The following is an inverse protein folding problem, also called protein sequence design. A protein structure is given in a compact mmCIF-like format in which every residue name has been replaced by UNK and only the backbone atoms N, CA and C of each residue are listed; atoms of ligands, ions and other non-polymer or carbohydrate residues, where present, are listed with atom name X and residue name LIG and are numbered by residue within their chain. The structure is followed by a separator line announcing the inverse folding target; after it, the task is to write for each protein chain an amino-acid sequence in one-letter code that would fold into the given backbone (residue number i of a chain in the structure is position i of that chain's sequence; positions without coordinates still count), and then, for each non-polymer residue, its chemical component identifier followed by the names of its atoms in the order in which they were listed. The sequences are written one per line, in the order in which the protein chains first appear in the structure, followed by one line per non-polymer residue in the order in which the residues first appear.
data_IF_293263760204
#
_entry.id   IF_293263760204
#
_cell.length_a   1.000
_cell.length_b   1.000
_cell.length_c   1.000
_cell.angle_alpha   90.00
_cell.angle_beta   90.00
_cell.angle_gamma   90.00
#
_symmetry.space_group_name_H-M   'P 1'
#
loop_
_entity.id
_entity.type
_entity.pdbx_description
1 polymer ?
#
# COMPACT_ATOMS: atom_id res chain seq x y z
N UNK A 1 56.98 -4.57 23.31
CA UNK A 1 56.25 -4.75 21.78
C UNK A 1 55.34 -5.71 21.68
N UNK A 2 53.63 -5.62 21.98
CA UNK A 2 53.07 -6.31 21.27
C UNK A 2 51.25 -5.59 20.89
N UNK A 3 51.31 -5.12 19.59
CA UNK A 3 50.23 -4.73 19.06
C UNK A 3 49.01 -5.88 19.15
N UNK A 4 47.99 -5.47 19.77
CA UNK A 4 46.67 -6.37 18.91
C UNK A 4 46.07 -5.20 19.05
N UNK A 5 46.26 -5.08 17.49
CA UNK A 5 44.80 -4.95 16.63
C UNK A 5 43.80 -6.01 16.53
N UNK A 6 42.54 -5.63 17.07
CA UNK A 6 41.50 -6.16 16.43
C UNK A 6 40.04 -5.51 17.11
N UNK A 7 39.34 -4.33 16.40
CA UNK A 7 37.90 -4.55 16.56
C UNK A 7 37.41 -3.25 15.67
N UNK A 8 37.03 -3.71 14.54
CA UNK A 8 35.84 -2.72 14.14
C UNK A 8 35.56 -3.67 12.56
N UNK A 9 34.45 -4.79 12.47
CA UNK A 9 33.85 -5.22 11.22
C UNK A 9 32.41 -5.56 11.84
N UNK A 10 31.26 -5.22 11.16
CA UNK A 10 29.65 -5.17 11.65
C UNK A 10 29.46 -3.78 11.85
N UNK A 11 29.33 -2.98 11.08
CA UNK A 11 28.18 -2.12 10.61
C UNK A 11 27.86 -2.21 8.74
N UNK A 12 27.77 -3.26 8.42
CA UNK A 12 26.71 -3.29 7.00
C UNK A 12 25.76 -4.34 6.78
N UNK A 13 24.96 -4.25 7.97
CA UNK A 13 23.66 -4.78 7.63
C UNK A 13 22.49 -3.74 8.16
N UNK A 14 22.91 -2.77 7.28
CA UNK A 14 21.05 -2.24 7.22
C UNK A 14 20.91 -2.44 6.40
N UNK A 15 20.40 -3.78 5.98
CA UNK A 15 19.81 -4.57 4.62
C UNK A 15 18.61 -3.90 4.52
N UNK A 16 17.82 -3.06 3.45
CA UNK A 16 16.36 -2.83 3.24
C UNK A 16 15.44 -4.31 3.67
N UNK A 17 15.04 -4.17 4.69
CA UNK A 17 13.74 -5.32 4.65
C UNK A 17 12.59 -4.70 4.47
N UNK A 18 12.43 -4.21 2.49
CA UNK A 18 11.39 -4.79 1.88
C UNK A 18 10.99 -5.74 1.70
N UNK A 19 10.51 -6.83 2.32
CA UNK A 19 10.25 -8.31 2.28
C UNK A 19 9.18 -8.49 1.47
N UNK A 20 9.44 -8.64 0.26
CA UNK A 20 8.35 -8.87 -0.78
C UNK A 20 7.15 -9.87 -0.26
N UNK A 21 5.91 -9.59 -0.39
CA UNK A 21 4.54 -9.87 0.51
C UNK A 21 3.56 -10.10 -0.54
N UNK A 22 2.92 -11.64 -0.66
CA UNK A 22 1.81 -11.45 -1.36
C UNK A 22 0.61 -11.93 -0.44
N UNK A 23 -0.81 -11.54 -0.87
CA UNK A 23 -1.84 -11.60 0.07
C UNK A 23 -3.28 -11.80 -0.98
N UNK A 24 -3.78 -12.66 -0.90
CA UNK A 24 -5.36 -13.03 -1.29
C UNK A 24 -5.93 -12.30 -0.17
N UNK A 25 -7.06 -11.29 -0.86
CA UNK A 25 -7.63 -10.84 0.11
C UNK A 25 -9.26 -11.97 0.34
N UNK A 26 -9.63 -11.76 1.18
CA UNK A 26 -10.95 -12.96 1.88
C UNK A 26 -11.95 -12.66 0.77
N UNK A 27 -12.46 -11.77 -0.07
CA UNK A 27 -13.39 -11.50 -0.91
C UNK A 27 -12.95 -11.39 -2.13
N UNK A 28 -13.76 -11.28 -3.31
CA UNK A 28 -13.81 -10.58 -4.24
C UNK A 28 -12.95 -11.09 -5.47
N UNK A 29 -12.03 -11.85 -5.07
CA UNK A 29 -11.01 -12.26 -6.13
C UNK A 29 -9.61 -11.47 -6.18
N UNK A 30 -9.90 -10.34 -4.85
CA UNK A 30 -8.57 -9.37 -4.67
C UNK A 30 -7.27 -10.00 -4.43
N UNK A 31 -6.40 -10.04 -5.11
CA UNK A 31 -5.08 -10.34 -4.55
C UNK A 31 -3.75 -8.95 -4.82
N UNK A 32 -2.99 -8.79 -3.33
CA UNK A 32 -2.13 -7.52 -3.79
C UNK A 32 -0.40 -8.19 -3.60
N UNK A 33 0.06 -7.79 -4.42
CA UNK A 33 1.72 -8.41 -4.49
C UNK A 33 2.43 -7.12 -4.39
N UNK A 34 3.45 -6.81 -3.20
CA UNK A 34 4.58 -5.81 -2.42
C UNK A 34 5.31 -6.07 -2.75
N UNK A 35 6.22 -6.17 -4.10
CA UNK A 35 8.14 -5.99 -4.70
C UNK A 35 8.31 -4.72 -3.98
N UNK A 36 8.18 -4.31 -3.35
CA UNK A 36 8.81 -2.37 -3.24
C UNK A 36 8.51 -1.59 -3.88
N UNK A 37 9.20 -0.51 -3.59
CA UNK A 37 8.94 0.48 -4.47
C UNK A 37 7.67 0.56 -5.25
N UNK A 38 8.08 1.14 -6.69
CA UNK A 38 7.07 1.31 -7.66
C UNK A 38 6.45 -0.07 -8.20
N UNK A 39 6.95 -1.16 -7.71
CA UNK A 39 6.45 -2.47 -8.14
C UNK A 39 5.53 -3.40 -7.77
N UNK A 40 4.61 -2.47 -6.77
CA UNK A 40 3.47 -3.07 -6.04
C UNK A 40 2.11 -2.75 -6.88
N UNK A 41 1.29 -4.12 -6.57
CA UNK A 41 0.50 -4.48 -7.24
C UNK A 41 -1.36 -4.65 -6.77
N UNK A 42 -2.23 -4.54 -7.47
CA UNK A 42 -3.31 -4.87 -7.17
C UNK A 42 -3.99 -5.77 -8.44
N UNK A 43 -4.24 -6.55 -7.82
CA UNK A 43 -5.05 -7.80 -9.42
C UNK A 43 -6.54 -8.57 -8.37
N UNK A 44 -7.34 -8.56 -9.53
CA UNK A 44 -8.85 -9.36 -9.33
C UNK A 44 -9.33 -10.16 -10.51
N UNK A 45 -9.24 -11.24 -9.76
CA UNK A 45 -9.26 -12.09 -10.76
C UNK A 45 -8.37 -12.84 -11.67
N UNK A 46 -7.28 -13.04 -11.62
CA UNK A 46 -5.91 -12.64 -12.45
C UNK A 46 -6.21 -10.97 -13.71
N UNK A 47 -6.90 -10.38 -13.11
CA UNK A 47 -6.70 -9.14 -14.44
C UNK A 47 -5.76 -7.94 -13.55
N UNK A 48 -5.12 -7.67 -13.69
CA UNK A 48 -4.49 -6.98 -13.25
C UNK A 48 -5.22 -5.30 -13.06
N UNK A 49 -5.49 -4.72 -12.25
CA UNK A 49 -6.12 -3.60 -11.87
C UNK A 49 -5.17 -2.38 -11.92
N UNK A 50 -3.96 -2.57 -10.38
CA UNK A 50 -3.03 -1.33 -10.70
C UNK A 50 -1.54 -2.49 -11.05
N UNK A 51 -1.10 -1.73 -12.22
CA UNK A 51 0.09 -2.56 -12.25
C UNK A 51 1.47 -1.95 -11.74
N UNK A 52 1.46 -0.87 -11.16
CA UNK A 52 2.63 -0.30 -10.12
C UNK A 52 2.16 1.01 -9.31
N UNK A 53 3.14 0.94 -8.02
CA UNK A 53 2.43 1.93 -7.64
C UNK A 53 1.53 2.09 -6.53
N UNK A 54 1.52 1.05 -6.03
CA UNK A 54 0.23 0.56 -5.13
C UNK A 54 1.42 0.77 -3.55
N UNK A 55 0.32 1.62 -2.75
CA UNK A 55 1.15 2.56 -1.98
C UNK A 55 0.34 1.47 -0.46
N UNK A 56 -0.95 1.67 -0.27
CA UNK A 56 -2.02 0.40 0.15
C UNK A 56 -3.08 0.18 0.55
N UNK A 57 -3.47 -0.82 0.50
CA UNK A 57 -4.50 -2.17 0.28
C UNK A 57 -5.12 -1.83 1.68
N UNK A 58 -6.08 -1.20 2.24
CA UNK A 58 -6.64 -1.77 3.46
C UNK A 58 -8.36 -2.03 3.48
N UNK A 59 -8.68 -2.62 3.47
CA UNK A 59 -10.15 -3.35 4.14
C UNK A 59 -10.97 -3.65 5.24
N UNK A 60 -11.96 -3.75 5.35
CA UNK A 60 -12.71 -4.68 6.39
C UNK A 60 -14.59 -5.26 5.51
N UNK A 61 -14.89 -6.20 6.09
CA UNK A 61 -15.97 -6.68 5.33
C UNK A 61 -17.02 -5.93 4.65
N UNK A 62 -17.28 -4.59 4.34
CA UNK A 62 -17.83 -3.95 3.70
C UNK A 62 -16.97 -3.05 2.60
N UNK A 63 -15.84 -2.48 2.44
CA UNK A 63 -15.04 -1.16 2.05
C UNK A 63 -13.61 -1.91 1.86
N UNK A 64 -13.03 -1.59 0.67
CA UNK A 64 -11.57 -1.68 -0.07
C UNK A 64 -11.35 0.10 -0.28
N UNK A 65 -10.50 0.23 0.59
CA UNK A 65 -9.37 1.57 0.20
C UNK A 65 -8.02 1.32 -0.78
N UNK A 66 -7.51 1.80 -1.51
CA UNK A 66 -6.77 1.69 -1.89
C UNK A 66 -5.81 3.11 -2.29
N UNK A 67 -4.56 3.32 -2.21
CA UNK A 67 -3.96 4.49 -2.88
C UNK A 67 -2.68 3.98 -3.65
N UNK A 68 -2.61 4.93 -4.36
CA UNK A 68 -1.68 4.66 -5.45
C UNK A 68 -0.82 6.03 -6.21
N UNK A 69 0.31 5.68 -5.87
CA UNK A 69 1.24 6.95 -6.32
C UNK A 69 1.71 6.24 -7.87
N UNK A 70 1.41 7.62 -8.65
CA UNK A 70 1.46 7.98 -9.88
C UNK A 70 3.25 8.44 -10.57
N UNK A 71 3.66 8.45 -9.56
CA UNK A 71 5.04 9.31 -9.56
C UNK A 71 6.28 8.51 -9.80
N UNK A 72 6.01 6.99 -9.67
CA UNK A 72 6.90 5.59 -9.74
C UNK A 72 8.17 5.98 -9.02
N UNK A 73 7.94 6.40 -8.10
CA UNK A 73 8.98 6.37 -6.75
C UNK A 73 8.98 5.04 -6.08
N UNK A 74 10.32 5.44 -6.05
CA UNK A 74 10.51 4.28 -5.09
C UNK A 74 10.84 3.86 -3.50
N UNK A 75 10.10 4.79 -3.15
CA UNK A 75 9.47 5.15 -1.48
C UNK A 75 8.44 5.51 -2.02
N UNK A 76 7.49 4.84 -2.46
CA UNK A 76 5.81 5.20 -2.17
C UNK A 76 5.02 5.52 -1.21
N UNK A 77 5.80 4.96 0.22
CA UNK A 77 5.23 5.16 1.40
C UNK A 77 5.42 6.50 1.66
N UNK A 78 6.49 7.44 1.25
CA UNK A 78 7.27 8.52 1.68
C UNK A 78 6.38 9.47 0.54
N UNK A 79 5.89 9.17 -0.47
CA UNK A 79 4.89 10.60 -0.68
C UNK A 79 3.87 11.10 0.11
N UNK A 80 3.63 11.83 0.12
CA UNK A 80 2.73 13.28 0.98
C UNK A 80 1.06 12.17 0.12
N UNK A 81 0.24 11.92 1.52
CA UNK A 81 -0.83 11.65 1.41
C UNK A 81 -1.86 12.25 -0.13
N UNK A 82 -1.92 13.95 0.30
CA UNK A 82 -2.29 14.21 -0.30
C UNK A 82 -2.10 14.07 -1.55
N UNK A 83 -1.13 13.56 -2.16
CA UNK A 83 -0.64 13.86 -4.09
C UNK A 83 -0.85 12.41 -4.29
N UNK A 84 -1.40 11.50 -3.23
CA UNK A 84 -1.31 9.81 -3.60
C UNK A 84 -2.90 9.76 -4.63
N UNK A 85 -3.67 8.97 -5.37
CA UNK A 85 -4.37 8.89 -6.07
C UNK A 85 -5.56 7.69 -5.39
N UNK A 86 -6.31 7.99 -5.36
CA UNK A 86 -7.25 7.13 -4.12
C UNK A 86 -8.57 6.21 -4.91
N UNK A 87 -8.69 5.15 -4.57
CA UNK A 87 -9.76 4.59 -4.81
C UNK A 87 -10.62 4.15 -3.40
N UNK A 88 -12.36 3.62 -3.86
CA UNK A 88 -12.36 3.44 -2.87
C UNK A 88 -13.68 2.19 -3.57
N UNK A 89 -14.21 1.45 -2.98
CA UNK A 89 -15.10 -0.29 -3.47
C UNK A 89 -16.39 -0.05 -1.99
N UNK A 90 -17.17 -0.11 -2.09
CA UNK A 90 -18.27 -0.74 -1.34
C UNK A 90 -18.03 -2.27 -1.71
N UNK A 91 -17.52 -2.97 -1.51
CA UNK A 91 -17.25 -4.88 -1.55
C UNK A 91 -18.94 -5.16 -1.56
N UNK A 92 -19.68 -4.78 -1.15
CA UNK A 92 -21.23 -5.92 -1.24
C UNK A 92 -22.06 -4.98 -2.34
N UNK A 93 -22.11 -3.54 -2.37
CA UNK A 93 -23.04 -3.03 -3.38
C UNK A 93 -22.24 -2.58 -4.66
N UNK A 94 -20.78 -2.40 -4.57
CA UNK A 94 -19.95 -2.05 -5.88
C UNK A 94 -19.54 -3.06 -6.77
N UNK A 95 -19.88 -3.08 -7.86
CA UNK A 95 -19.34 -4.03 -9.26
C UNK A 95 -17.83 -3.45 -9.39
N UNK A 96 -17.55 -2.49 -9.26
CA UNK A 96 -16.34 -1.69 -9.64
C UNK A 96 -15.79 -0.38 -8.70
N UNK A 97 -14.34 -0.76 -8.75
CA UNK A 97 -13.50 0.66 -8.17
C UNK A 97 -13.37 1.92 -8.29
N UNK A 98 -14.51 2.60 -7.76
CA UNK A 98 -14.57 4.31 -8.22
C UNK A 98 -13.41 5.01 -7.79
N UNK A 99 -12.54 6.08 -8.41
CA UNK A 99 -11.74 6.59 -7.85
C UNK A 99 -12.08 7.83 -7.52
N UNK A 100 -11.82 8.02 -6.42
CA UNK A 100 -12.22 9.40 -4.89
C UNK A 100 -11.30 10.83 -4.91
N UNK A 101 -11.61 11.57 -4.45
CA UNK A 101 -10.38 12.77 -3.97
C UNK A 101 -9.91 12.81 -2.82
N UNK A 102 -8.97 12.69 -2.63
CA UNK A 102 -8.27 12.76 -0.87
C UNK A 102 -8.70 13.38 0.07
N UNK A 103 -9.80 14.63 -0.05
CA UNK A 103 -10.50 15.12 0.63
C UNK A 103 -12.03 14.49 1.10
N UNK A 104 -12.83 14.10 -0.56
CA UNK A 104 -13.68 13.00 -0.18
C UNK A 104 -13.69 11.94 0.43
N UNK A 105 -12.20 11.32 0.30
CA UNK A 105 -12.01 9.98 1.05
C UNK A 105 -12.25 9.97 2.47
N UNK A 106 -11.57 11.53 2.88
CA UNK A 106 -11.24 12.17 4.11
C UNK A 106 -12.84 11.82 4.90
N UNK A 107 -13.99 12.63 4.01
CA UNK A 107 -15.10 13.23 4.49
C UNK A 107 -15.66 11.08 4.68
N UNK A 108 -15.58 10.38 3.75
CA UNK A 108 -16.28 9.08 3.72
C UNK A 108 -15.99 8.01 5.07
N UNK A 109 -14.07 8.67 5.11
CA UNK A 109 -13.61 7.75 6.32
C UNK A 109 -14.69 8.03 7.73
N UNK A 110 -14.51 9.50 7.39
CA UNK A 110 -15.46 9.93 9.23
C UNK A 110 -16.89 9.69 8.83
N UNK A 111 -17.59 9.76 8.08
CA UNK A 111 -18.88 9.73 8.06
C UNK A 111 -19.82 8.36 8.28
N UNK A 112 -18.52 7.15 7.61
CA UNK A 112 -19.22 5.86 8.00
C UNK A 112 -18.06 4.95 9.05
N UNK A 113 -17.04 5.39 9.86
CA UNK A 113 -16.36 5.16 10.86
C UNK A 113 -15.17 4.46 10.38
N UNK A 114 -14.49 4.58 9.37
CA UNK A 114 -13.72 3.98 8.86
C UNK A 114 -12.08 4.31 9.15
N UNK A 115 -11.86 4.36 10.50
CA UNK A 115 -10.64 4.87 10.89
C UNK A 115 -9.71 3.82 10.67
N UNK A 116 -10.11 2.53 11.48
CA UNK A 116 -9.87 1.25 11.37
C UNK A 116 -9.28 0.89 10.39
N UNK A 117 -9.30 1.45 8.57
CA UNK A 117 -8.78 1.02 7.47
C UNK A 117 -8.19 2.69 6.69
N UNK A 118 -8.02 3.30 7.69
CA UNK A 118 -7.65 4.94 7.10
C UNK A 118 -6.47 4.58 6.52
N UNK A 119 -6.29 5.48 5.72
CA UNK A 119 -5.35 5.22 4.83
C UNK A 119 -4.84 6.57 4.20
N UNK A 120 -5.35 7.79 4.86
CA UNK A 120 -5.45 9.25 4.11
C UNK A 120 -4.48 9.55 5.94
N UNK A 121 -3.91 9.00 7.09
CA UNK A 121 -3.41 8.80 7.93
C UNK A 121 -1.54 9.14 7.43
#
# INVERSE_FOLDING_TARGET
MKKTIMMTTIISLLSCNMSDSYNKLPFGGYEVDFEGGNNNRLMKNNKMLIDSGLVDCKYNEKYLLISVDTTYSMEPEKIRKSDLHYFLQDIVNDTIIKKVSYSDLRKIIKEKSLEDIDITK
#
